data_IF_277755986539
#
_entry.id   IF_277755986539
#
_cell.length_a   1.000
_cell.length_b   1.000
_cell.length_c   1.000
_cell.angle_alpha   90.00
_cell.angle_beta   90.00
_cell.angle_gamma   90.00
#
_symmetry.space_group_name_H-M   'P 1'
#
loop_
_entity.id
_entity.type
_entity.pdbx_description
1 polymer ?
#
# COMPACT_ATOMS: atom_id res chain seq x y z
N UNK A 1 -3.12 6.25 8.10
CA UNK A 1 -3.36 5.47 6.96
C UNK A 1 -3.98 6.25 6.13
N UNK A 2 -3.50 5.28 4.98
CA UNK A 2 -4.29 5.66 3.61
C UNK A 2 -5.47 4.99 3.29
N UNK A 3 -5.89 5.78 2.06
CA UNK A 3 -7.59 4.62 1.27
C UNK A 3 -6.75 3.78 0.02
N UNK A 4 -7.78 2.99 0.06
CA UNK A 4 -7.57 1.64 -1.02
C UNK A 4 -9.32 2.01 -2.06
N UNK A 5 -8.58 1.42 -3.22
CA UNK A 5 -9.96 1.62 -4.41
C UNK A 5 -11.21 1.82 -4.10
N UNK A 6 -11.54 0.78 -3.27
CA UNK A 6 -12.93 0.77 -3.02
C UNK A 6 -13.69 1.72 -1.52
N UNK A 7 -12.37 2.68 -1.35
CA UNK A 7 -13.00 3.74 -0.58
C UNK A 7 -13.71 4.58 -1.41
N UNK A 8 -13.20 4.69 -2.76
CA UNK A 8 -13.77 5.67 -4.02
C UNK A 8 -14.99 5.10 -4.36
N UNK A 9 -15.79 4.03 -4.06
CA UNK A 9 -16.93 3.10 -4.43
C UNK A 9 -16.62 2.64 -5.47
N UNK A 10 -17.44 1.62 -5.95
CA UNK A 10 -17.34 0.70 -6.83
C UNK A 10 -16.65 0.95 -8.28
N UNK A 11 -17.24 2.51 -8.70
CA UNK A 11 -16.22 2.82 -10.00
C UNK A 11 -14.66 3.47 -9.90
N UNK A 12 -14.56 3.26 -8.51
CA UNK A 12 -13.01 4.09 -7.96
C UNK A 12 -12.40 4.90 -7.88
N UNK A 13 -13.55 5.95 -8.62
CA UNK A 13 -13.01 7.29 -8.83
C UNK A 13 -14.22 8.21 -8.64
N UNK A 14 -15.31 7.93 -7.36
CA UNK A 14 -15.43 8.87 -6.64
C UNK A 14 -15.29 9.42 -5.22
N UNK A 15 -14.37 10.99 -4.98
CA UNK A 15 -13.56 11.43 -4.91
C UNK A 15 -14.66 12.22 -3.58
N UNK A 16 -15.92 12.10 -3.25
CA UNK A 16 -16.71 12.78 -2.53
C UNK A 16 -16.85 11.63 -1.25
N UNK A 17 -17.22 10.64 -2.13
CA UNK A 17 -16.97 9.39 -0.96
C UNK A 17 -15.90 8.95 0.21
N UNK A 18 -14.85 9.28 -0.59
CA UNK A 18 -13.22 9.23 0.17
C UNK A 18 -13.08 10.43 0.93
N UNK A 19 -13.76 11.61 0.27
CA UNK A 19 -13.26 12.98 1.42
C UNK A 19 -14.27 13.06 2.87
N UNK A 20 -15.09 12.28 2.35
CA UNK A 20 -16.05 12.23 3.36
C UNK A 20 -15.60 11.23 4.60
N UNK A 21 -15.49 10.12 4.22
CA UNK A 21 -14.85 8.47 4.59
C UNK A 21 -13.48 9.70 5.82
N UNK A 22 -12.41 10.10 4.76
CA UNK A 22 -11.23 11.07 5.47
C UNK A 22 -11.96 11.38 6.47
N UNK A 23 -12.59 12.85 6.18
CA UNK A 23 -13.08 13.55 7.47
C UNK A 23 -13.64 13.52 8.49
N UNK A 24 -14.18 11.68 8.43
CA UNK A 24 -15.09 10.82 9.45
C UNK A 24 -13.49 10.28 10.15
N UNK A 25 -12.74 9.47 9.88
CA UNK A 25 -11.67 8.95 10.29
C UNK A 25 -11.00 10.32 10.99
N UNK A 26 -10.74 10.69 9.96
CA UNK A 26 -9.58 12.02 10.90
C UNK A 26 -10.75 12.77 12.28
N UNK A 27 -12.02 12.82 12.01
CA UNK A 27 -12.73 13.39 12.97
C UNK A 27 -12.50 12.11 14.56
N UNK A 28 -12.01 10.77 14.05
CA UNK A 28 -12.16 10.39 14.97
C UNK A 28 -10.49 9.98 15.55
N UNK A 29 -9.55 10.80 15.32
CA UNK A 29 -8.46 11.01 15.46
C UNK A 29 -7.29 10.21 14.76
N UNK A 30 -7.90 9.44 13.58
CA UNK A 30 -7.01 9.08 12.84
C UNK A 30 -6.28 9.96 11.66
N UNK A 31 -4.98 9.71 11.66
CA UNK A 31 -3.97 10.91 10.57
C UNK A 31 -4.31 9.91 9.53
N UNK A 32 -4.62 10.77 8.40
CA UNK A 32 -4.82 9.89 6.70
C UNK A 32 -3.58 10.69 6.29
N UNK A 33 -3.03 10.03 5.63
CA UNK A 33 -1.96 10.16 4.76
C UNK A 33 -1.91 9.59 3.26
N UNK A 34 -3.02 11.35 2.75
CA UNK A 34 -3.44 11.06 1.08
C UNK A 34 -2.46 11.94 0.82
N UNK A 35 -1.17 11.51 0.16
CA UNK A 35 -0.78 12.40 -0.58
C UNK A 35 0.63 13.31 0.00
N UNK A 36 0.82 12.86 1.16
CA UNK A 36 1.50 13.18 2.44
C UNK A 36 2.47 12.42 3.19
N UNK A 37 2.87 12.87 4.21
CA UNK A 37 3.98 12.26 4.85
C UNK A 37 4.11 12.69 6.39
N UNK A 38 4.23 12.07 6.99
CA UNK A 38 4.06 12.52 8.87
C UNK A 38 5.71 11.36 9.51
N UNK A 39 6.15 12.25 10.48
CA UNK A 39 7.44 11.54 11.33
C UNK A 39 6.63 11.20 12.24
N UNK A 40 7.10 9.77 12.77
CA UNK A 40 6.75 9.24 14.20
C UNK A 40 7.92 8.77 14.86
N UNK A 41 8.24 9.71 15.90
CA UNK A 41 9.43 9.02 16.66
C UNK A 41 10.97 8.74 15.31
N UNK A 42 11.32 9.84 14.58
CA UNK A 42 12.38 9.51 13.69
C UNK A 42 12.04 8.42 12.58
N UNK A 43 10.91 8.14 12.23
CA UNK A 43 10.07 7.47 11.07
C UNK A 43 9.42 7.84 10.58
N UNK A 44 9.80 8.54 8.97
CA UNK A 44 8.70 9.15 8.45
C UNK A 44 8.24 7.72 7.31
N UNK A 45 6.75 8.37 7.78
CA UNK A 45 6.05 7.38 6.93
C UNK A 45 5.26 8.33 6.20
N UNK A 46 5.51 8.38 4.99
CA UNK A 46 4.98 8.42 3.64
C UNK A 46 3.54 7.48 3.06
N UNK A 47 2.56 8.09 2.74
CA UNK A 47 1.11 7.76 1.73
C UNK A 47 0.79 8.06 1.25
N UNK A 48 0.44 7.43 -0.22
CA UNK A 48 0.21 8.18 -1.19
C UNK A 48 -1.52 7.93 -1.38
N UNK A 49 -2.14 8.18 -1.93
CA UNK A 49 -3.67 7.58 -2.43
C UNK A 49 -3.94 6.79 -3.13
N UNK A 50 -4.41 6.10 -3.75
CA UNK A 50 -5.25 5.01 -4.63
C UNK A 50 -4.97 5.16 -6.09
N UNK A 51 -4.40 4.34 -6.64
CA UNK A 51 -3.56 4.20 -7.89
C UNK A 51 -4.47 4.33 -8.98
N UNK A 52 -5.49 2.98 -8.94
CA UNK A 52 -7.24 3.14 -9.91
C UNK A 52 -7.97 4.23 -9.74
N UNK A 53 -8.32 5.16 -8.66
CA UNK A 53 -8.69 6.11 -8.28
C UNK A 53 -7.75 7.48 -9.51
N UNK A 54 -6.55 7.34 -9.33
CA UNK A 54 -6.42 8.50 -10.09
C UNK A 54 -5.80 9.72 -9.45
N UNK A 55 -5.63 9.28 -8.16
CA UNK A 55 -5.65 10.14 -6.89
C UNK A 55 -3.99 10.10 -6.59
N UNK A 56 -3.48 8.87 -6.68
CA UNK A 56 -2.08 8.31 -6.44
C UNK A 56 -1.15 9.32 -6.81
N UNK A 57 -0.09 10.36 -6.10
CA UNK A 57 0.07 11.30 -5.98
C UNK A 57 1.73 11.71 -5.09
N UNK A 58 2.70 10.05 -6.22
CA UNK A 58 4.12 9.86 -4.84
C UNK A 58 4.69 10.96 -4.66
N UNK A 59 5.23 11.83 -6.11
CA UNK A 59 6.37 13.01 -5.50
C UNK A 59 5.53 14.12 -4.58
N UNK A 60 4.11 14.21 -4.60
CA UNK A 60 4.19 14.94 -3.61
C UNK A 60 3.74 14.21 -1.87
N UNK A 61 4.39 12.79 -1.94
CA UNK A 61 3.97 12.27 -0.80
C UNK A 61 5.61 12.36 -0.14
N UNK A 62 6.36 12.59 -1.13
CA UNK A 62 7.87 12.20 -1.09
C UNK A 62 8.32 13.67 -1.02
N UNK A 63 7.33 15.10 -0.89
CA UNK A 63 8.37 16.24 -0.74
C UNK A 63 8.63 16.46 0.44
N UNK A 64 8.72 15.39 1.69
CA UNK A 64 9.70 15.91 2.87
C UNK A 64 10.85 14.46 2.79
N UNK A 65 10.94 13.98 2.35
CA UNK A 65 11.58 12.58 1.87
C UNK A 65 13.14 13.10 2.32
N UNK A 66 13.91 12.23 3.78
CA UNK A 66 15.09 12.49 4.04
C UNK A 66 15.44 11.12 3.91
N UNK A 67 16.86 10.58 2.56
CA UNK A 67 16.84 9.33 2.58
C UNK A 67 17.79 9.16 4.20
N UNK A 68 19.15 10.48 4.69
CA UNK A 68 19.07 10.04 5.90
C UNK A 68 18.80 9.47 7.12
N UNK A 69 17.46 9.91 7.22
CA UNK A 69 16.39 8.98 8.15
C UNK A 69 15.36 7.58 8.01
N UNK A 70 15.42 6.92 9.01
CA UNK A 70 14.30 5.71 8.25
C UNK A 70 13.32 6.51 7.46
N UNK A 71 12.83 5.22 6.81
CA UNK A 71 11.88 5.66 5.79
C UNK A 71 10.82 4.93 5.45
N UNK A 72 9.30 4.57 5.59
CA UNK A 72 8.21 3.57 5.57
C UNK A 72 7.36 4.68 4.43
N UNK A 73 6.83 3.82 3.50
CA UNK A 73 5.73 3.97 2.25
C UNK A 73 4.87 3.09 2.40
N UNK A 74 3.58 3.90 2.46
CA UNK A 74 1.98 2.98 2.34
C UNK A 74 1.52 3.54 1.02
N UNK A 75 1.42 2.39 0.38
CA UNK A 75 0.43 1.99 -0.88
C UNK A 75 -0.86 1.15 -0.76
N UNK A 76 -1.80 1.41 -1.22
CA UNK A 76 -2.80 0.23 -1.59
C UNK A 76 -2.81 -0.54 -2.73
N UNK A 77 -2.39 -0.20 -3.95
CA UNK A 77 -1.87 -1.02 -5.07
C UNK A 77 -0.75 -1.36 -5.62
N UNK A 78 0.08 -1.73 -5.40
CA UNK A 78 1.57 -2.77 -5.85
C UNK A 78 1.72 -1.91 -6.85
N UNK A 79 1.15 -1.82 -7.88
CA UNK A 79 1.58 -1.81 -9.57
C UNK A 79 2.28 -0.11 -9.59
N UNK A 80 1.52 0.44 -8.18
CA UNK A 80 2.32 2.19 -8.57
C UNK A 80 3.75 1.88 -7.65
N UNK A 81 4.32 1.09 -7.47
CA UNK A 81 5.40 0.83 -7.26
C UNK A 81 6.58 1.03 -8.51
N UNK A 82 6.17 0.26 -9.68
CA UNK A 82 6.82 0.44 -11.30
C UNK A 82 7.37 1.62 -11.87
N UNK A 83 6.42 2.74 -11.15
CA UNK A 83 6.68 4.15 -11.61
C UNK A 83 7.90 4.40 -11.47
N UNK A 84 7.95 5.61 -12.46
CA UNK A 84 9.21 6.50 -11.86
C UNK A 84 9.60 7.74 -11.51
N UNK A 85 8.27 7.67 -10.45
CA UNK A 85 8.13 8.90 -9.72
C UNK A 85 8.40 8.83 -8.38
N UNK A 86 9.79 8.51 -7.68
CA UNK A 86 9.57 8.17 -6.67
C UNK A 86 11.08 8.54 -5.95
N UNK A 87 11.62 9.92 -6.65
CA UNK A 87 12.58 10.90 -6.21
C UNK A 87 13.97 10.34 -4.83
N UNK A 88 14.01 9.31 -5.82
CA UNK A 88 15.26 8.61 -4.88
C UNK A 88 15.03 8.19 -3.45
N UNK A 89 13.62 7.84 -3.28
CA UNK A 89 12.88 6.90 -2.41
C UNK A 89 13.91 5.48 -2.11
N UNK A 90 14.45 5.29 -0.86
CA UNK A 90 14.88 4.04 -0.79
C UNK A 90 14.46 3.73 0.48
N UNK A 91 13.97 2.19 1.11
CA UNK A 91 13.39 1.59 1.87
C UNK A 91 12.16 0.62 2.02
N UNK A 92 11.32 0.30 2.72
CA UNK A 92 10.13 -0.45 2.62
C UNK A 92 8.98 0.26 2.14
N UNK A 93 7.74 -0.27 0.68
CA UNK A 93 7.04 0.15 1.00
C UNK A 93 6.06 -1.21 1.06
N UNK A 94 4.50 -0.91 1.93
CA UNK A 94 4.19 -1.60 2.55
C UNK A 94 2.76 -1.55 1.71
N UNK A 95 2.42 -2.67 1.17
CA UNK A 95 1.00 -2.90 -0.07
C UNK A 95 0.39 -3.33 0.54
N UNK A 96 -1.13 -3.43 -0.32
CA UNK A 96 -2.01 -4.62 -0.22
C UNK A 96 -2.93 -4.79 -1.66
N UNK A 97 -4.36 -4.24 -1.62
CA UNK A 97 -4.66 -4.73 -2.83
C UNK A 97 -5.06 -6.23 -3.57
N UNK A 98 -4.09 -7.02 -3.32
CA UNK A 98 -4.71 -7.96 -4.41
C UNK A 98 -4.94 -9.22 -3.76
N UNK A 99 -5.17 -9.23 -1.87
CA UNK A 99 -5.76 -10.25 -1.10
C UNK A 99 -5.24 -11.47 -1.83
N UNK A 100 -3.81 -11.88 -2.01
CA UNK A 100 -3.22 -12.62 -2.11
C UNK A 100 -3.68 -13.52 -3.70
N UNK A 101 -4.57 -12.91 -4.31
CA UNK A 101 -5.41 -13.45 -5.40
C UNK A 101 -6.68 -14.09 -5.15
N UNK A 102 -7.08 -14.20 -3.76
CA UNK A 102 -8.62 -14.08 -3.57
C UNK A 102 -8.19 -16.07 -3.35
N UNK A 103 -8.53 -16.52 -4.30
CA UNK A 103 -8.62 -17.89 -4.75
C UNK A 103 -7.35 -18.40 -5.50
N UNK A 104 -6.02 -19.10 -5.36
CA UNK A 104 -4.68 -19.79 -5.95
C UNK A 104 -4.91 -20.94 -5.97
N UNK A 105 -5.21 -21.25 -6.90
CA UNK A 105 -5.01 -23.17 -7.09
C UNK A 105 -3.64 -23.74 -6.31
N UNK A 106 -3.52 -24.79 -5.96
CA UNK A 106 -2.11 -25.64 -5.12
C UNK A 106 -0.89 -25.69 -6.53
N UNK A 107 -0.16 -25.08 -5.96
CA UNK A 107 1.31 -24.75 -7.21
C UNK A 107 1.44 -24.14 -8.41
N UNK A 108 0.37 -23.76 -8.90
CA UNK A 108 -0.02 -22.81 -9.39
C UNK A 108 -0.10 -21.20 -9.20
N UNK A 109 0.20 -20.00 -10.02
CA UNK A 109 0.03 -18.68 -9.81
C UNK A 109 -1.63 -18.65 -9.80
N UNK A 110 -2.53 -17.76 -9.10
CA UNK A 110 -3.25 -17.41 -9.08
C UNK A 110 -4.05 -17.07 -10.20
N UNK A 111 -5.49 -17.18 -11.11
CA UNK A 111 -5.43 -17.41 -12.56
C UNK A 111 -6.33 -15.78 -12.25
N UNK A 112 -6.50 -14.98 -11.77
CA UNK A 112 -6.94 -13.50 -11.64
C UNK A 112 -6.23 -12.93 -10.51
N UNK A 113 -5.73 -11.68 -10.92
CA UNK A 113 -4.99 -10.76 -9.96
C UNK A 113 -5.41 -9.41 -10.48
N UNK A 114 -5.76 -8.62 -9.33
CA UNK A 114 -6.07 -6.88 -9.81
C UNK A 114 -4.48 -6.49 -10.10
N UNK A 115 -3.55 -6.64 -10.25
CA UNK A 115 -2.17 -6.15 -10.81
C UNK A 115 -1.66 -6.44 -12.54
N UNK A 116 -0.96 -5.59 -12.68
CA UNK A 116 -0.39 -5.23 -13.96
C UNK A 116 1.20 -6.65 -13.78
N UNK A 117 2.18 -6.29 -13.05
CA UNK A 117 2.94 -7.09 -12.44
C UNK A 117 2.49 -8.17 -11.57
N UNK A 118 2.71 -9.61 -12.60
CA UNK A 118 2.70 -10.83 -11.88
C UNK A 118 3.13 -11.19 -10.55
N UNK A 119 4.65 -10.61 -10.16
CA UNK A 119 5.08 -10.50 -9.13
C UNK A 119 4.30 -9.88 -7.95
N UNK A 120 3.17 -9.31 -8.10
CA UNK A 120 2.56 -8.32 -7.11
C UNK A 120 1.69 -9.22 -6.38
N UNK A 121 1.97 -10.57 -6.25
CA UNK A 121 0.71 -11.18 -5.58
C UNK A 121 0.30 -11.37 -3.87
N UNK A 122 1.75 -11.20 -3.48
CA UNK A 122 2.19 -11.28 -1.78
C UNK A 122 3.00 -11.54 -1.42
N UNK A 123 3.16 -11.21 -0.17
CA UNK A 123 4.84 -11.16 0.30
C UNK A 123 5.78 -10.27 0.01
N UNK A 124 6.81 -10.64 0.15
CA UNK A 124 8.09 -9.32 -0.18
C UNK A 124 8.64 -9.56 -1.88
N UNK A 125 8.42 -8.93 -1.82
CA UNK A 125 9.12 -8.50 -3.46
C UNK A 125 10.62 -7.22 -3.87
N UNK A 126 11.92 -7.63 -3.66
CA UNK A 126 12.92 -6.55 -4.21
C UNK A 126 12.32 -6.42 -5.41
N UNK A 127 13.11 -4.52 -5.68
CA UNK A 127 12.39 -3.88 -6.72
C UNK A 127 13.92 -3.87 -6.98
N UNK A 128 14.81 -4.73 -6.49
CA UNK A 128 16.22 -4.52 -7.47
C UNK A 128 16.88 -2.94 -7.80
N UNK A 129 16.08 -1.64 -6.98
CA UNK A 129 16.71 -0.55 -6.69
C UNK A 129 16.82 0.33 -5.22
N UNK A 130 17.73 -0.64 -4.46
CA UNK A 130 16.85 -0.98 -3.10
C UNK A 130 15.51 -0.74 -2.46
N UNK A 131 14.58 -0.42 -3.11
CA UNK A 131 13.42 -0.20 -2.57
C UNK A 131 13.07 -2.14 -2.31
N UNK A 132 12.14 -2.57 -0.97
CA UNK A 132 11.30 -3.12 -0.74
C UNK A 132 10.10 -3.37 -0.92
N UNK A 133 9.53 -3.75 -1.05
CA UNK A 133 7.80 -3.84 -1.39
C UNK A 133 7.36 -5.26 -0.79
N UNK A 134 6.64 -5.50 0.02
CA UNK A 134 5.77 -5.93 1.06
C UNK A 134 3.92 -6.09 0.75
N UNK A 135 3.65 -6.77 -0.04
CA UNK A 135 2.02 -7.14 -0.50
C UNK A 135 1.36 -8.31 0.72
N UNK A 136 0.56 -7.19 1.36
CA UNK A 136 -0.36 -7.86 2.68
C UNK A 136 -1.16 -8.68 1.69
N UNK A 137 -2.04 -9.74 2.46
CA UNK A 137 -2.88 -10.62 1.96
C UNK A 137 -3.78 -10.09 1.90
N UNK A 138 -4.27 -9.00 3.22
CA UNK A 138 -5.47 -8.37 3.68
C UNK A 138 -6.10 -9.54 4.41
N UNK A 139 -7.43 -8.54 5.57
CA UNK A 139 -8.20 -9.48 5.81
C UNK A 139 -9.92 -9.59 5.37
N UNK A 140 -10.08 -8.84 4.65
CA UNK A 140 -11.24 -8.57 3.57
C UNK A 140 -11.58 -9.58 2.65
N UNK A 141 -12.51 -9.51 1.94
CA UNK A 141 -12.67 -10.27 0.20
C UNK A 141 -13.11 -8.83 -0.56
N UNK A 142 -12.87 -9.40 -1.75
CA UNK A 142 -13.62 -9.08 -3.35
C UNK A 142 -14.58 -10.04 -3.60
N UNK A 143 -15.92 -9.08 -3.40
CA UNK A 143 -17.24 -9.46 -4.72
C UNK A 143 -17.63 -10.85 -3.78
N UNK A 144 -17.37 -11.41 -3.26
CA UNK A 144 -17.93 -13.17 -2.81
C UNK A 144 -16.84 -13.41 -1.64
N UNK A 145 -17.27 -13.82 -0.52
CA UNK A 145 -16.99 -14.57 0.71
C UNK A 145 -16.44 -15.75 0.57
N UNK A 146 -15.25 -15.68 -0.47
CA UNK A 146 -14.38 -17.01 -0.60
C UNK A 146 -12.98 -16.82 -0.33
N UNK A 147 -12.32 -17.36 0.20
CA UNK A 147 -10.98 -17.67 0.16
C UNK A 147 -9.74 -18.92 0.12
N UNK A 148 -9.54 -19.30 -1.19
CA UNK A 148 -8.73 -21.13 -0.82
C UNK A 148 -7.28 -20.43 -1.53
N UNK A 149 -6.63 -20.90 -0.41
CA UNK A 149 -5.16 -20.77 -0.31
C UNK A 149 -4.60 -19.40 -0.60
N UNK A 150 -5.31 -18.83 -0.12
CA UNK A 150 -4.96 -17.13 0.25
C UNK A 150 -5.43 -16.57 1.67
N UNK A 151 -4.70 -17.54 2.86
CA UNK A 151 -5.08 -17.18 4.35
C UNK A 151 -5.65 -15.79 4.96
N UNK A 152 -6.18 -15.20 5.78
CA UNK A 152 -6.18 -13.63 6.03
C UNK A 152 -4.74 -13.66 6.43
N UNK A 153 -4.53 -12.18 6.96
CA UNK A 153 -3.11 -12.12 7.61
C UNK A 153 -2.70 -11.33 8.14
N UNK A 154 -2.43 -10.86 9.11
CA UNK A 154 -2.16 -9.57 9.56
C UNK A 154 -0.65 -9.94 10.41
N UNK A 155 0.29 -9.17 9.88
CA UNK A 155 1.50 -8.64 9.86
C UNK A 155 2.62 -8.21 10.55
N UNK A 156 3.15 -8.32 11.19
CA UNK A 156 4.13 -7.78 12.67
C UNK A 156 5.08 -7.50 12.18
N UNK A 157 5.93 -5.70 12.20
CA UNK A 157 6.81 -5.73 11.70
C UNK A 157 7.50 -4.95 13.24
N UNK A 158 8.69 -5.33 13.30
CA UNK A 158 9.49 -4.76 14.30
C UNK A 158 10.43 -3.37 13.94
N UNK A 159 10.97 -2.76 13.74
CA UNK A 159 11.67 -1.79 13.67
C UNK A 159 12.90 -1.55 14.98
N UNK A 160 14.15 -1.68 14.25
CA UNK A 160 15.08 -1.56 15.51
C UNK A 160 15.90 -0.83 15.15
N UNK A 161 16.92 -0.14 15.58
CA UNK A 161 18.16 0.68 15.24
C UNK A 161 18.96 -0.54 15.11
N UNK A 162 19.67 0.02 14.29
CA UNK A 162 21.03 -0.82 13.98
C UNK A 162 22.15 -0.39 14.62
N UNK A 163 22.90 -1.98 15.58
CA UNK A 163 23.54 -1.50 16.62
C UNK A 163 24.88 -1.55 15.87
N UNK A 164 25.60 -0.58 15.44
CA UNK A 164 26.52 0.27 14.86
C UNK A 164 27.33 0.47 15.93
#
# INVERSE_FOLDING_TARGET
GILGNHDYTRSHRVTDVADRLTARLTGLGLQMLRNTSCDVQGLTISGADDLWSGQCDIDRATLKLDNDKANLFLLHNPDAADGDVWEGYQGWILCGHTHGGQCKPPFLPPPFTSVTNPRYVAGEVDLYDGRRLYINRGLGVVKYPVRFNARPEITVFTLRRDDV
#
